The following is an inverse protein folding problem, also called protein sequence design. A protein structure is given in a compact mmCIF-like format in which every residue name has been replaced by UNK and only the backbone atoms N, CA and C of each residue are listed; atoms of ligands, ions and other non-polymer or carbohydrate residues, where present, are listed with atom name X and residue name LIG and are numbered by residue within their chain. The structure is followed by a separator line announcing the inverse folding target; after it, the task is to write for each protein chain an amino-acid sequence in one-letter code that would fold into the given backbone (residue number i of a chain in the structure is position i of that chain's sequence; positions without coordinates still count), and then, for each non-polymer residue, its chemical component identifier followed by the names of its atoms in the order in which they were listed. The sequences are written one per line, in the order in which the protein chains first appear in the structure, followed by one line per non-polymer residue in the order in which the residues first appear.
data_IF_853130801733
#
_entry.id   IF_853130801733
#
_cell.length_a   1.000
_cell.length_b   1.000
_cell.length_c   1.000
_cell.angle_alpha   90.00
_cell.angle_beta   90.00
_cell.angle_gamma   90.00
#
_symmetry.space_group_name_H-M   'P 1'
#
loop_
_entity.id
_entity.type
_entity.pdbx_description
1 polymer ?
#
# COMPACT_ATOMS: atom_id res chain seq x y z
N UNK A 1 -5.59 -5.40 5.67
CA UNK A 1 -4.63 -5.09 5.10
C UNK A 1 -2.88 -6.14 4.63
N UNK A 2 -3.39 -6.77 5.38
CA UNK A 2 -2.61 -8.60 5.34
C UNK A 2 -3.25 -9.31 3.98
N UNK A 3 -4.08 -9.16 3.30
CA UNK A 3 -4.27 -10.33 2.40
C UNK A 3 -3.92 -8.95 0.97
N UNK A 4 -4.34 -7.67 1.27
CA UNK A 4 -3.89 -6.85 0.48
C UNK A 4 -2.52 -7.16 -0.24
N UNK A 5 -1.49 -7.00 0.97
CA UNK A 5 -0.02 -7.30 1.01
C UNK A 5 0.28 -8.54 0.35
N UNK A 6 -0.30 -9.66 0.67
CA UNK A 6 -0.23 -11.17 -0.30
C UNK A 6 -0.81 -11.49 -1.35
N UNK A 7 -1.97 -10.83 -1.56
CA UNK A 7 -2.64 -11.02 -2.84
C UNK A 7 -0.87 -10.03 -3.81
N UNK A 8 -0.60 -9.23 -3.61
CA UNK A 8 0.42 -8.23 -4.48
C UNK A 8 1.46 -8.83 -4.19
N UNK A 9 1.72 -10.22 -3.54
CA UNK A 9 3.07 -10.92 -3.50
C UNK A 9 4.16 -9.91 -2.53
N UNK A 10 3.79 -9.04 -1.71
CA UNK A 10 4.44 -8.72 -0.69
C UNK A 10 4.43 -9.19 1.13
N UNK A 11 5.53 -10.11 0.78
CA UNK A 11 5.52 -11.20 1.98
C UNK A 11 6.37 -10.08 3.56
N UNK A 12 7.25 -9.83 2.66
CA UNK A 12 8.32 -8.65 3.73
C UNK A 12 7.81 -7.28 4.04
N UNK A 13 6.41 -6.88 3.29
CA UNK A 13 6.94 -5.23 3.63
C UNK A 13 7.44 -4.00 4.66
N UNK A 14 8.42 -3.53 4.11
CA UNK A 14 8.31 -1.95 4.69
C UNK A 14 7.51 -1.05 4.71
N UNK A 15 6.40 -1.22 5.64
CA UNK A 15 5.56 -0.18 5.82
C UNK A 15 5.72 1.01 6.56
N UNK A 16 5.39 2.61 5.64
CA UNK A 16 4.99 3.79 6.43
C UNK A 16 3.50 4.20 6.50
N UNK A 17 3.77 4.85 7.32
CA UNK A 17 1.99 5.72 7.56
C UNK A 17 2.22 6.72 6.88
N UNK A 18 1.83 7.16 5.58
CA UNK A 18 1.72 8.73 4.95
C UNK A 18 0.25 9.05 5.38
N UNK A 19 -0.75 8.97 5.79
CA UNK A 19 -1.93 9.40 6.48
C UNK A 19 -2.58 8.87 7.23
N UNK A 20 -2.72 9.72 8.47
CA UNK A 20 -3.60 8.91 9.50
C UNK A 20 -4.67 9.81 9.90
N UNK A 21 -6.06 9.56 10.07
CA UNK A 21 -7.16 10.52 9.81
C UNK A 21 -7.91 9.84 10.86
N UNK A 22 -9.71 10.42 11.18
CA UNK A 22 -10.14 9.61 12.27
C UNK A 22 -10.70 8.43 11.31
N UNK A 23 -11.72 8.44 10.43
CA UNK A 23 -11.94 7.50 9.31
C UNK A 23 -10.79 6.70 8.30
N UNK A 24 -9.81 7.32 8.40
CA UNK A 24 -8.92 6.73 7.40
C UNK A 24 -7.32 6.51 7.58
N UNK A 25 -6.84 5.51 6.90
CA UNK A 25 -5.31 5.50 7.58
C UNK A 25 -4.73 5.51 5.65
N UNK A 26 -3.86 5.86 5.85
CA UNK A 26 -3.30 5.48 4.30
C UNK A 26 -1.69 5.35 4.75
N UNK A 27 -1.17 3.85 4.11
CA UNK A 27 0.11 3.43 4.57
C UNK A 27 0.81 2.70 3.02
N UNK A 28 2.12 3.30 2.96
CA UNK A 28 2.63 2.72 1.72
C UNK A 28 3.65 1.65 2.02
N UNK A 29 3.53 0.49 1.40
CA UNK A 29 4.33 -0.87 1.62
C UNK A 29 5.09 -1.01 0.33
N UNK A 30 6.45 -0.61 0.85
CA UNK A 30 7.71 -1.45 -0.25
C UNK A 30 7.93 -2.81 0.35
N UNK A 31 7.84 -4.24 -0.72
CA UNK A 31 7.58 -4.66 -0.79
C UNK A 31 9.48 -5.44 -1.26
N UNK A 32 10.09 -4.92 -1.71
CA UNK A 32 11.51 -5.57 -1.71
C UNK A 32 12.18 -4.59 -1.95
N UNK A 33 12.29 -3.41 -0.79
CA UNK A 33 13.11 -2.04 -0.31
C UNK A 33 13.76 -1.37 -1.27
N UNK A 34 12.87 -1.62 -2.96
CA UNK A 34 13.37 -0.49 -4.22
C UNK A 34 12.22 -0.01 -4.36
N UNK A 35 12.16 1.51 -4.88
CA UNK A 35 10.74 2.29 -5.54
C UNK A 35 10.27 1.42 -6.70
N UNK A 36 10.54 0.47 -7.31
CA UNK A 36 9.86 -0.71 -8.46
C UNK A 36 8.48 -1.82 -7.76
N UNK A 37 8.55 -1.61 -6.64
CA UNK A 37 7.52 -2.35 -5.90
C UNK A 37 6.83 -1.84 -4.61
N UNK A 38 5.84 -0.55 -5.03
CA UNK A 38 5.55 0.18 -3.95
C UNK A 38 4.24 0.14 -4.48
N UNK A 39 3.18 -0.06 -2.97
CA UNK A 39 2.03 -0.01 -2.58
C UNK A 39 1.61 1.01 -1.86
N UNK A 40 0.44 1.55 -2.74
CA UNK A 40 -0.27 2.87 -1.64
C UNK A 40 -2.07 1.68 -1.24
N UNK A 41 -1.82 1.48 0.33
CA UNK A 41 -2.76 1.04 1.35
C UNK A 41 -4.11 2.14 1.50
N UNK A 42 -4.93 2.13 1.28
CA UNK A 42 -5.80 2.89 1.91
C UNK A 42 -6.86 2.18 3.03
N UNK A 43 -7.08 1.93 4.29
CA UNK A 43 -7.44 1.33 5.16
C UNK A 43 -8.87 2.55 5.31
N UNK A 44 -10.24 2.10 5.56
CA UNK A 44 -11.09 2.97 6.56
C UNK A 44 -11.21 2.09 7.83
N UNK A 45 -12.01 1.93 8.19
CA UNK A 45 -12.75 1.64 9.70
C UNK A 45 -12.76 0.34 9.35
N UNK A 46 -13.75 -0.35 8.12
CA UNK A 46 -14.10 -1.51 7.40
C UNK A 46 -13.50 -2.04 6.81
N UNK A 47 -12.77 -1.54 5.80
CA UNK A 47 -11.77 -2.38 4.80
C UNK A 47 -10.42 -1.85 4.22
N UNK A 48 -10.02 -2.44 3.74
CA UNK A 48 -8.41 -2.08 2.94
C UNK A 48 -8.08 -2.25 1.98
N UNK A 49 -8.23 -1.18 0.87
CA UNK A 49 -7.98 -1.26 -0.73
C UNK A 49 -6.10 -1.22 -0.97
N UNK A 50 -5.76 -1.82 -2.02
CA UNK A 50 -4.24 -1.68 -2.02
C UNK A 50 -4.14 -1.15 -3.59
N UNK A 51 -3.48 -0.12 -3.92
CA UNK A 51 -3.49 0.17 -5.32
C UNK A 51 -2.05 0.12 -5.90
N UNK A 52 -1.24 -0.50 -6.43
CA UNK A 52 -0.45 -0.38 -7.23
C UNK A 52 0.39 0.96 -7.44
N UNK A 53 1.19 1.23 -6.84
CA UNK A 53 2.32 2.60 -7.78
C UNK A 53 2.77 2.59 -8.68
N UNK A 54 2.22 1.59 -9.76
CA UNK A 54 3.13 1.67 -10.99
C UNK A 54 2.98 2.89 -11.97
N UNK A 55 4.26 3.20 -11.42
CA UNK A 55 4.32 4.81 -11.93
C UNK A 55 3.78 4.79 -13.13
N UNK A 56 2.26 5.64 -13.59
CA UNK A 56 2.22 5.51 -14.94
C UNK A 56 2.34 6.37 -16.11
N UNK A 57 2.81 5.86 -17.31
CA UNK A 57 3.18 7.05 -18.34
C UNK A 57 1.58 7.29 -17.96
N UNK A 58 1.71 8.88 -18.09
CA UNK A 58 0.44 9.57 -18.49
C UNK A 58 0.23 9.32 -20.04
N UNK A 59 -0.99 9.40 -20.32
CA UNK A 59 -1.61 9.35 -21.49
C UNK A 59 -3.31 9.44 -21.69
#
# INVERSE_FOLDING_TARGET
MQRVLLEQGCVEPQITTLLKQEALVIYRANCLGTSHKVIDITCTDRHCIGSRLSGKPEG
#
